data_IF_059992611247
#
_entry.id   IF_059992611247
#
_cell.length_a   1.000
_cell.length_b   1.000
_cell.length_c   1.000
_cell.angle_alpha   90.00
_cell.angle_beta   90.00
_cell.angle_gamma   90.00
#
_symmetry.space_group_name_H-M   'P 1'
#
loop_
_entity.id
_entity.type
_entity.pdbx_description
1 polymer ?
#
# COMPACT_ATOMS: atom_id res chain seq x y z
N UNK A 1 1.70 15.80 15.11
CA UNK A 1 1.97 14.82 15.89
C UNK A 1 3.02 14.07 14.61
N UNK A 2 3.11 12.38 14.90
CA UNK A 2 3.62 12.21 13.90
C UNK A 2 2.22 11.53 12.88
N UNK A 3 2.90 11.63 11.60
CA UNK A 3 1.78 10.81 10.77
C UNK A 3 1.91 9.61 10.68
N UNK A 4 0.46 9.39 10.99
CA UNK A 4 -0.22 7.82 10.55
C UNK A 4 0.69 6.92 9.64
N UNK A 5 0.66 5.38 10.06
CA UNK A 5 1.30 4.27 9.21
C UNK A 5 0.35 3.29 8.51
N UNK A 6 -0.08 3.15 7.91
CA UNK A 6 -0.78 2.27 7.24
C UNK A 6 -0.37 1.43 6.33
N UNK A 7 -0.18 -0.03 7.06
CA UNK A 7 0.05 -0.95 6.35
C UNK A 7 -1.22 -2.15 5.54
N UNK A 8 -1.03 -2.36 4.19
CA UNK A 8 -2.11 -2.73 3.30
C UNK A 8 -1.48 -4.33 3.04
N UNK A 9 -1.97 -5.28 3.69
CA UNK A 9 -1.64 -6.60 3.23
C UNK A 9 -2.03 -7.24 2.16
N UNK A 10 -1.62 -7.60 0.81
CA UNK A 10 -2.13 -7.86 -0.33
C UNK A 10 -2.07 -6.78 -1.24
N UNK A 11 -1.21 -6.52 -2.35
CA UNK A 11 -0.96 -5.36 -3.39
C UNK A 11 -2.01 -5.78 -4.86
N UNK A 12 -2.75 -6.85 -4.69
CA UNK A 12 -3.65 -7.09 -5.35
C UNK A 12 -4.94 -5.76 -5.63
N UNK A 13 -6.15 -6.10 -6.76
CA UNK A 13 -6.98 -4.87 -6.68
C UNK A 13 -7.68 -3.75 -5.70
N UNK A 14 -7.99 -4.61 -4.39
CA UNK A 14 -8.41 -4.41 -3.10
C UNK A 14 -7.19 -3.02 -3.14
N UNK A 15 -6.61 -4.12 -2.57
CA UNK A 15 -5.23 -3.52 -1.60
C UNK A 15 -4.85 -2.18 -2.25
N UNK A 16 -4.36 -1.92 -3.64
CA UNK A 16 -3.75 -1.11 -4.93
C UNK A 16 -4.68 0.42 -4.69
N UNK A 17 -6.13 0.03 -4.37
CA UNK A 17 -7.42 1.27 -4.54
C UNK A 17 -7.44 1.28 -3.11
N UNK A 18 -7.37 0.55 -1.88
CA UNK A 18 -6.84 1.03 -0.40
C UNK A 18 -5.98 2.01 -0.71
N UNK A 19 -4.85 2.01 -1.08
CA UNK A 19 -3.68 2.34 -0.99
C UNK A 19 -3.95 3.97 -1.86
N UNK A 20 -4.63 4.03 -2.82
CA UNK A 20 -4.67 4.90 -3.59
C UNK A 20 -5.64 6.19 -2.70
N UNK A 21 -6.71 5.62 -2.35
CA UNK A 21 -7.81 6.20 -1.79
C UNK A 21 -7.56 6.72 -0.07
N UNK A 22 -6.36 6.20 0.57
CA UNK A 22 -5.78 6.21 1.87
C UNK A 22 -4.78 7.62 1.62
N UNK A 23 -3.92 7.37 0.03
CA UNK A 23 -3.18 8.65 -0.03
C UNK A 23 -3.58 9.97 -0.22
N UNK A 24 -4.96 9.44 -1.48
CA UNK A 24 -5.30 10.78 -2.15
C UNK A 24 -6.06 11.54 -0.78
N UNK A 25 -6.75 11.08 0.59
CA UNK A 25 -7.40 11.74 1.53
C UNK A 25 -6.44 11.72 2.47
N UNK A 26 -5.16 11.88 2.13
CA UNK A 26 -3.76 12.27 2.94
C UNK A 26 -4.10 11.66 4.91
N UNK A 27 -4.56 10.19 4.81
CA UNK A 27 -4.73 9.50 6.07
C UNK A 27 -3.58 8.58 6.48
N UNK A 28 -2.38 9.14 5.73
CA UNK A 28 -0.91 8.54 6.60
C UNK A 28 -0.20 7.82 5.01
N UNK A 29 1.23 7.69 6.05
CA UNK A 29 2.23 6.93 4.96
C UNK A 29 1.79 5.79 4.52
N UNK A 30 2.25 5.00 3.64
CA UNK A 30 1.21 3.28 3.36
C UNK A 30 2.40 2.69 3.44
N UNK A 31 2.43 1.44 3.60
CA UNK A 31 3.23 0.05 3.22
C UNK A 31 2.27 -0.94 2.69
N UNK A 32 2.64 -1.11 1.23
CA UNK A 32 1.95 -2.25 0.26
C UNK A 32 2.68 -3.63 0.12
N UNK A 33 2.17 -4.06 1.01
CA UNK A 33 2.69 -5.65 1.38
C UNK A 33 2.45 -6.60 0.65
N UNK A 34 2.77 -7.62 -0.58
CA UNK A 34 2.44 -8.98 -1.13
C UNK A 34 3.42 -9.93 -0.51
N UNK A 35 3.42 -11.31 -1.08
CA UNK A 35 3.83 -12.35 -0.87
C UNK A 35 5.46 -11.70 -1.86
N UNK A 36 6.74 -12.64 -1.58
CA UNK A 36 7.54 -12.51 -2.34
C UNK A 36 7.39 -13.07 -4.09
N UNK A 37 6.44 -14.31 -4.13
CA UNK A 37 5.89 -14.73 -5.43
C UNK A 37 5.42 -13.43 -5.97
N UNK A 38 4.81 -12.62 -5.55
CA UNK A 38 4.34 -10.96 -6.40
C UNK A 38 5.67 -10.46 -7.17
N UNK A 39 6.94 -10.67 -7.04
CA UNK A 39 8.16 -10.20 -7.41
C UNK A 39 8.04 -8.53 -6.98
N UNK A 40 8.36 -7.81 -7.99
CA UNK A 40 8.05 -6.32 -7.74
C UNK A 40 7.16 -5.77 -8.02
N UNK A 41 5.63 -6.24 -8.09
CA UNK A 41 4.26 -6.04 -8.26
C UNK A 41 3.64 -4.69 -7.21
N UNK A 42 4.36 -5.16 -5.74
CA UNK A 42 3.80 -4.58 -4.83
C UNK A 42 4.99 -2.92 -5.16
N UNK A 43 5.94 -2.98 -5.13
CA UNK A 43 6.97 -1.89 -5.47
C UNK A 43 6.18 -1.18 -6.75
N UNK A 44 6.26 -2.05 -7.76
CA UNK A 44 5.41 -1.39 -9.27
C UNK A 44 3.86 -0.44 -9.22
N UNK A 45 3.54 -0.76 -7.91
CA UNK A 45 2.14 -0.20 -7.45
C UNK A 45 2.32 0.69 -6.63
N UNK A 46 2.97 1.02 -5.77
CA UNK A 46 3.70 2.27 -5.40
C UNK A 46 4.14 3.36 -5.90
N UNK A 47 4.95 2.62 -6.92
CA UNK A 47 5.25 4.19 -7.64
C UNK A 47 4.60 4.61 -8.75
N UNK A 48 3.82 3.71 -8.78
CA UNK A 48 2.67 4.23 -9.76
C UNK A 48 1.63 5.30 -8.94
N UNK A 49 1.39 4.89 -7.78
CA UNK A 49 0.73 5.84 -7.14
C UNK A 49 1.53 6.88 -6.91
N UNK A 50 2.59 6.89 -6.26
CA UNK A 50 3.38 8.16 -6.32
C UNK A 50 3.72 9.12 -7.10
N UNK A 51 3.62 8.22 -8.40
CA UNK A 51 3.87 9.09 -10.03
C UNK A 51 2.31 10.06 -9.81
N UNK A 52 1.29 9.71 -9.49
CA UNK A 52 0.20 10.57 -9.71
C UNK A 52 -0.14 11.04 -8.60
N UNK A 53 1.00 11.17 -7.34
CA UNK A 53 1.36 12.50 -6.31
C UNK A 53 0.85 13.87 -6.41
N UNK A 54 1.89 14.11 -8.25
CA UNK A 54 1.97 15.66 -8.53
C UNK A 54 0.53 16.31 -8.37
N UNK A 55 -0.14 15.59 -9.51
CA UNK A 55 -1.60 15.62 -9.49
C UNK A 55 -2.72 15.82 -8.74
N UNK A 56 -2.22 14.56 -8.00
CA UNK A 56 -3.32 14.44 -6.94
C UNK A 56 -3.22 15.30 -6.01
N UNK A 57 -2.18 15.76 -5.24
CA UNK A 57 -1.91 17.13 -4.53
C UNK A 57 -1.84 16.15 -3.17
N UNK A 58 -1.16 15.24 -2.93
CA UNK A 58 -0.67 14.72 -1.34
C UNK A 58 0.92 14.25 -1.40
N UNK A 59 1.00 14.42 -0.28
CA UNK A 59 2.84 14.09 0.05
C UNK A 59 3.10 12.99 0.80
N UNK A 60 1.79 12.00 0.92
CA UNK A 60 2.03 10.46 1.55
C UNK A 60 3.09 9.89 1.00
N UNK A 61 3.89 9.09 1.66
CA UNK A 61 4.61 7.98 1.21
C UNK A 61 4.05 7.00 0.85
N UNK A 62 4.36 6.12 -0.55
CA UNK A 62 3.39 4.44 -0.91
C UNK A 62 5.21 3.99 -0.53
N UNK A 63 5.05 2.79 0.07
CA UNK A 63 6.22 1.74 -0.20
C UNK A 63 5.66 0.74 -0.66
N UNK A 64 6.43 0.28 -1.30
CA UNK A 64 5.99 -1.62 -2.00
C UNK A 64 7.18 -2.53 -1.32
N UNK A 65 6.46 -3.18 -0.71
CA UNK A 65 7.37 -4.25 -0.24
C UNK A 65 7.41 -6.19 -0.13
N UNK A 66 8.06 -7.16 0.21
CA UNK A 66 7.20 -8.40 0.62
C UNK A 66 7.99 -8.32 1.84
N UNK A 67 8.69 -7.63 2.51
CA UNK A 67 9.10 -7.93 4.00
C UNK A 67 8.20 -7.49 4.94
N UNK A 68 8.07 -8.06 6.01
CA UNK A 68 6.85 -7.86 6.36
C UNK A 68 7.84 -6.98 8.09
N UNK A 69 9.16 -6.80 7.73
CA UNK A 69 9.67 -5.98 8.90
C UNK A 69 9.14 -4.40 8.32
N UNK A 70 8.88 -4.22 7.40
CA UNK A 70 8.26 -2.91 6.80
C UNK A 70 7.21 -2.20 7.29
N UNK A 71 6.46 -3.34 7.75
CA UNK A 71 4.82 -3.24 8.29
C UNK A 71 4.96 -2.87 9.99
N UNK A 72 6.37 -2.72 10.66
CA UNK A 72 6.45 -2.87 12.21
C UNK A 72 6.18 -1.52 12.44
N UNK A 73 5.47 -1.16 13.40
CA UNK A 73 4.91 0.52 14.18
C UNK A 73 3.32 1.02 13.45
N UNK A 74 2.93 0.24 12.72
CA UNK A 74 2.07 0.75 11.65
C UNK A 74 0.70 0.97 12.83
N UNK A 75 0.04 2.10 12.56
CA UNK A 75 -1.37 2.42 13.07
C UNK A 75 -2.34 1.61 13.26
N UNK A 76 -2.58 1.20 11.75
CA UNK A 76 -3.70 0.32 10.99
C UNK A 76 -3.20 -0.45 10.31
N UNK A 77 -3.99 -1.57 9.94
CA UNK A 77 -3.55 -2.70 9.38
C UNK A 77 -4.88 -3.11 8.63
N UNK A 78 -4.87 -3.14 7.28
CA UNK A 78 -5.54 -4.04 6.46
C UNK A 78 -5.40 -5.10 5.86
N UNK A 79 -6.34 -6.01 6.14
CA UNK A 79 -5.87 -7.17 5.41
C UNK A 79 -6.90 -7.41 3.50
N UNK A 80 -6.46 -7.31 2.93
CA UNK A 80 -6.66 -7.78 1.56
C UNK A 80 -6.41 -8.74 0.74
N UNK A 81 -4.98 -9.37 1.14
CA UNK A 81 -4.56 -10.73 0.78
C UNK A 81 -5.99 -12.00 0.72
N UNK A 82 -6.14 -12.49 -0.15
CA UNK A 82 -7.13 -13.61 -0.58
C UNK A 82 -6.74 -14.10 -1.64
N UNK A 83 -7.07 -15.61 -1.40
CA UNK A 83 -6.97 -16.60 -2.53
C UNK A 83 -7.94 -16.12 -3.60
N UNK A 84 -7.82 -16.18 -5.38
CA UNK A 84 -8.82 -15.53 -5.94
C UNK A 84 -9.85 -17.06 -6.24
N UNK A 85 -10.92 -16.43 -6.58
CA UNK A 85 -12.37 -17.14 -6.27
C UNK A 85 -11.82 -18.42 -7.51
N UNK A 86 -12.13 -19.90 -6.90
CA UNK A 86 -11.98 -20.84 -8.12
C UNK A 86 -13.45 -20.91 -8.79
N UNK A 87 -13.21 -21.46 -10.05
CA UNK A 87 -14.47 -21.99 -10.56
C UNK A 87 -15.07 -22.64 -10.32
#
# INVERSE_FOLDING_TARGET
MARPKITIIGAGNVGATTAHWCAAAELGDIVLVDIPQAGDMPKGKALDLMEASPVMGFDATITGTSDYADAADSDVIVVTAGLPRKP
#
